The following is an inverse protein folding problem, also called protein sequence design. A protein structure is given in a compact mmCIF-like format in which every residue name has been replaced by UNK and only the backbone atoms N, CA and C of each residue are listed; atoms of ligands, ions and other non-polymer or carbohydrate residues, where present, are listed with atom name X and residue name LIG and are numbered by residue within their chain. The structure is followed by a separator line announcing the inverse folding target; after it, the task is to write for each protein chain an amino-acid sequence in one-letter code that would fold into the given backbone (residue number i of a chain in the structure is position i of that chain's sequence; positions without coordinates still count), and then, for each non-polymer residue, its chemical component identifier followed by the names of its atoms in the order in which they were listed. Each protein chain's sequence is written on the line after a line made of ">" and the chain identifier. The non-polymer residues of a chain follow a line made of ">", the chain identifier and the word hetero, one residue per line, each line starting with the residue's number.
data_IF_528132622090
#
_entry.id   IF_528132622090
#
_cell.length_a   1.000
_cell.length_b   1.000
_cell.length_c   1.000
_cell.angle_alpha   90.00
_cell.angle_beta   90.00
_cell.angle_gamma   90.00
#
_symmetry.space_group_name_H-M   'P 1'
#
loop_
_entity.id
_entity.type
_entity.pdbx_description
1 polymer ?
#
# COMPACT_ATOMS: atom_id res chain seq x y z
N UNK A 1 2.02 -23.96 10.51
CA UNK A 1 2.56 -23.21 10.96
C UNK A 1 1.56 -21.97 11.18
N UNK A 2 1.40 -21.60 12.38
CA UNK A 2 0.53 -19.86 12.52
C UNK A 2 2.06 -19.21 13.16
N UNK A 3 2.60 -18.15 12.28
CA UNK A 3 3.27 -17.68 12.57
C UNK A 3 2.57 -16.18 13.14
N UNK A 4 2.89 -15.88 14.77
CA UNK A 4 2.37 -15.05 14.58
C UNK A 4 3.48 -13.78 14.67
N UNK A 5 3.20 -12.88 14.11
CA UNK A 5 3.96 -11.75 13.59
C UNK A 5 4.13 -11.44 15.71
N UNK A 6 5.16 -11.05 16.15
CA UNK A 6 5.51 -10.46 17.40
C UNK A 6 5.37 -9.13 17.31
N UNK A 7 4.40 -7.98 17.77
CA UNK A 7 4.75 -6.65 17.68
C UNK A 7 4.63 -6.05 19.62
N UNK A 8 5.17 -4.86 18.97
CA UNK A 8 4.98 -3.85 20.10
C UNK A 8 3.63 -3.11 20.20
N UNK A 9 3.31 -2.14 21.07
CA UNK A 9 2.26 -1.38 20.58
C UNK A 9 1.97 -0.24 19.77
N UNK A 10 3.61 0.18 19.47
CA UNK A 10 3.58 1.12 18.50
C UNK A 10 3.41 0.54 16.94
N UNK A 11 4.34 -0.64 16.58
CA UNK A 11 3.98 -1.68 15.32
C UNK A 11 2.54 -1.71 15.19
N UNK A 12 1.38 -2.15 16.45
CA UNK A 12 0.20 -2.53 16.22
C UNK A 12 -0.40 -1.50 16.24
N UNK A 13 -0.26 -0.03 16.23
CA UNK A 13 -1.06 0.87 16.29
C UNK A 13 -0.80 1.47 14.57
N UNK A 14 0.82 1.35 14.30
CA UNK A 14 0.82 1.86 12.77
C UNK A 14 0.35 0.61 11.66
N UNK A 15 -0.18 -0.61 12.03
CA UNK A 15 -0.62 -1.28 11.52
C UNK A 15 -2.05 -1.04 11.17
N UNK A 16 -2.64 -0.97 12.71
CA UNK A 16 -4.23 0.06 12.71
C UNK A 16 -4.13 0.85 11.43
N UNK A 17 -3.17 1.75 11.38
CA UNK A 17 -3.37 3.03 10.82
C UNK A 17 -3.45 2.83 9.29
N UNK A 18 -2.00 1.69 8.81
CA UNK A 18 -2.11 1.02 7.84
C UNK A 18 -3.71 0.72 7.03
N UNK A 19 -4.12 0.09 7.89
CA UNK A 19 -5.57 -0.74 7.40
C UNK A 19 -6.59 0.05 7.37
N UNK A 20 -6.42 0.74 8.28
CA UNK A 20 -7.95 2.05 7.97
C UNK A 20 -7.52 3.41 6.93
N UNK A 21 -6.21 3.38 6.38
CA UNK A 21 -6.07 4.21 5.30
C UNK A 21 -6.56 3.53 3.76
N UNK A 22 -5.86 1.88 3.98
CA UNK A 22 -6.49 1.28 3.29
C UNK A 22 -8.10 1.03 2.57
N UNK A 23 -8.73 1.29 3.98
CA UNK A 23 -10.08 0.81 3.83
C UNK A 23 -11.15 2.16 3.64
N UNK A 24 -10.32 3.18 3.45
CA UNK A 24 -10.76 4.54 2.95
C UNK A 24 -10.32 4.62 1.71
N UNK A 25 -9.50 4.13 0.59
CA UNK A 25 -9.57 3.21 -0.82
C UNK A 25 -10.69 2.47 -1.01
N UNK A 26 -10.84 1.69 -0.17
CA UNK A 26 -12.07 0.46 -0.44
C UNK A 26 -13.28 1.11 -0.81
N UNK A 27 -13.89 2.47 0.63
CA UNK A 27 -14.92 3.43 0.53
C UNK A 27 -15.04 4.27 -0.13
N UNK A 28 -14.39 4.31 -1.09
CA UNK A 28 -14.12 5.32 -1.98
C UNK A 28 -15.15 5.25 -3.26
N UNK A 29 -16.16 6.15 -3.30
CA UNK A 29 -17.06 6.01 -4.65
C UNK A 29 -16.15 6.21 -5.86
N UNK A 30 -15.13 7.22 -6.10
CA UNK A 30 -14.16 7.20 -7.37
C UNK A 30 -13.29 5.81 -7.52
N UNK A 31 -13.58 4.93 -8.63
CA UNK A 31 -12.89 4.04 -8.62
C UNK A 31 -11.40 4.70 -9.31
N UNK A 32 -11.44 5.87 -10.11
CA UNK A 32 -10.26 6.51 -10.76
C UNK A 32 -9.00 7.25 -9.58
N UNK A 33 -9.57 7.47 -8.46
CA UNK A 33 -9.13 8.40 -7.55
C UNK A 33 -8.40 7.58 -6.36
N UNK A 34 -9.53 6.14 -6.00
CA UNK A 34 -8.97 5.11 -5.61
C UNK A 34 -7.78 4.38 -5.97
N UNK A 35 -7.52 4.34 -7.75
CA UNK A 35 -7.22 3.23 -8.00
C UNK A 35 -5.61 4.06 -7.96
N UNK A 36 -5.86 5.33 -8.35
CA UNK A 36 -4.33 6.56 -8.28
C UNK A 36 -4.09 6.49 -6.78
N UNK A 37 -4.95 6.32 -5.73
CA UNK A 37 -4.60 6.28 -4.45
C UNK A 37 -3.71 4.98 -4.20
N UNK A 38 -4.34 3.92 -4.60
CA UNK A 38 -3.54 2.88 -4.49
C UNK A 38 -2.37 2.64 -4.99
N UNK A 39 -1.96 2.78 -6.60
CA UNK A 39 -1.08 2.75 -6.86
C UNK A 39 0.22 3.71 -5.19
N UNK A 40 -0.39 4.76 -5.41
CA UNK A 40 0.86 5.90 -4.82
C UNK A 40 1.19 4.87 -3.16
N UNK A 41 -0.03 4.51 -2.88
CA UNK A 41 0.38 3.56 -1.89
C UNK A 41 1.49 2.36 -1.69
N UNK A 42 1.15 1.99 -3.32
CA UNK A 42 2.21 0.83 -3.59
C UNK A 42 3.50 1.40 -3.84
N UNK A 43 3.65 2.62 -4.56
CA UNK A 43 4.66 2.83 -4.65
C UNK A 43 6.16 3.06 -2.95
N UNK A 44 5.03 3.45 -1.88
CA UNK A 44 5.82 3.58 -0.70
C UNK A 44 5.97 2.11 0.03
N UNK A 45 5.66 0.72 -0.90
CA UNK A 45 6.21 -0.11 -0.21
C UNK A 45 7.54 -0.62 -1.16
N UNK A 46 7.53 0.45 -2.48
CA UNK A 46 8.97 0.32 -3.22
C UNK A 46 10.10 0.46 -2.55
N UNK A 47 10.00 1.80 -1.69
CA UNK A 47 11.41 2.10 -1.06
C UNK A 47 12.02 1.18 -0.05
N UNK A 48 11.03 0.20 0.18
CA UNK A 48 11.94 -0.93 1.21
C UNK A 48 12.26 -1.97 -0.04
N UNK A 49 12.04 -2.08 -1.21
CA UNK A 49 12.81 -3.32 -2.37
C UNK A 49 13.50 -2.34 -3.12
N UNK A 50 15.00 -1.99 -3.02
CA UNK A 50 15.77 -1.15 -4.01
C UNK A 50 16.32 -1.58 -4.97
N UNK A 51 15.42 -2.62 -5.04
CA UNK A 51 15.55 -3.71 -6.57
C UNK A 51 14.98 -3.16 -7.78
N UNK A 52 13.93 -2.75 -7.48
CA UNK A 52 12.33 -2.46 -8.27
C UNK A 52 12.64 -1.01 -8.61
N UNK A 53 13.63 -0.57 -9.49
CA UNK A 53 13.78 0.38 -10.41
C UNK A 53 13.82 0.11 -11.55
N UNK A 54 12.88 -0.64 -12.78
CA UNK A 54 12.52 -0.96 -13.52
C UNK A 54 12.07 0.19 -14.29
N UNK A 55 12.60 0.49 -15.60
CA UNK A 55 11.91 1.42 -16.95
C UNK A 55 10.94 2.41 -16.18
N UNK A 56 10.47 2.55 -15.38
CA UNK A 56 9.41 3.65 -14.92
C UNK A 56 10.41 5.25 -15.23
N UNK A 57 9.37 6.10 -16.26
CA UNK A 57 10.05 7.58 -15.55
C UNK A 57 10.10 8.35 -13.94
N UNK A 58 11.10 8.56 -12.95
CA UNK A 58 10.92 9.11 -11.92
C UNK A 58 9.99 10.05 -11.62
N UNK A 59 9.60 10.66 -12.68
CA UNK A 59 8.45 11.77 -12.58
C UNK A 59 7.19 11.34 -12.62
N UNK A 60 6.81 10.34 -13.13
CA UNK A 60 5.56 9.76 -12.59
C UNK A 60 5.24 8.65 -11.01
N UNK A 61 6.68 8.77 -10.99
CA UNK A 61 6.18 7.52 -8.85
C UNK A 61 5.86 9.05 -8.23
N UNK A 62 4.64 9.12 -8.27
CA UNK A 62 4.25 10.14 -7.12
C UNK A 62 4.09 8.97 -5.70
N UNK A 63 4.26 9.08 -4.68
CA UNK A 63 4.55 8.04 -3.50
C UNK A 63 3.97 8.68 -2.76
N UNK A 64 2.71 8.23 -1.55
CA UNK A 64 2.22 8.87 -0.53
C UNK A 64 3.09 9.08 0.68
N UNK A 65 3.64 10.05 0.61
CA UNK A 65 4.59 9.78 2.10
C UNK A 65 4.27 10.16 3.44
N UNK A 66 2.91 10.37 3.92
CA UNK A 66 2.13 9.99 5.14
C UNK A 66 1.41 8.59 5.26
N UNK A 67 1.19 7.86 4.11
CA UNK A 67 1.57 6.03 4.25
C UNK A 67 2.54 5.71 3.87
N UNK A 68 3.57 6.40 3.64
CA UNK A 68 5.11 5.60 3.85
C UNK A 68 5.69 5.53 5.26
N UNK A 69 5.39 7.04 5.93
CA UNK A 69 6.03 6.99 7.13
C UNK A 69 5.18 6.42 8.29
N UNK A 70 3.61 5.93 7.91
CA UNK A 70 3.07 4.83 8.58
C UNK A 70 3.72 3.40 8.54
N UNK A 71 3.75 3.27 7.09
CA UNK A 71 4.37 1.77 6.68
C UNK A 71 5.87 1.45 7.18
N UNK A 72 6.53 2.14 7.32
CA UNK A 72 7.53 2.00 7.82
C UNK A 72 7.37 1.86 9.79
N UNK A 73 6.86 1.86 10.33
CA UNK A 73 6.33 1.95 11.81
C UNK A 73 5.72 0.60 11.86
N UNK A 74 5.66 -0.54 10.95
CA UNK A 74 4.85 -1.63 10.65
C UNK A 74 6.32 -2.48 10.56
N UNK A 75 6.12 -4.10 11.40
CA UNK A 75 6.94 -4.43 10.72
C UNK A 75 7.24 -5.05 9.21
N UNK A 76 8.67 -5.75 9.18
CA UNK A 76 8.94 -6.05 7.59
C UNK A 76 7.79 -7.18 7.08
N UNK A 77 7.61 -7.82 7.95
CA UNK A 77 6.38 -8.92 7.08
C UNK A 77 4.98 -8.49 7.04
N UNK A 78 4.69 -7.29 8.05
CA UNK A 78 3.59 -6.35 7.88
C UNK A 78 3.61 -5.86 6.56
N UNK A 79 4.89 -5.19 6.47
CA UNK A 79 4.77 -4.23 4.84
C UNK A 79 4.85 -4.85 3.83
N UNK A 80 4.96 -6.43 3.69
CA UNK A 80 5.15 -7.45 3.12
C UNK A 80 3.94 -8.02 2.59
N UNK A 81 2.92 -7.64 3.51
CA UNK A 81 1.67 -8.24 3.40
C UNK A 81 0.80 -7.72 3.23
N UNK A 82 0.88 -6.28 3.22
CA UNK A 82 0.15 -5.18 3.41
C UNK A 82 0.41 -5.11 1.77
N UNK A 83 1.81 -4.59 1.20
CA UNK A 83 2.42 -4.98 -0.26
C UNK A 83 1.09 -5.68 -1.22
N UNK A 84 1.24 -7.31 -1.05
CA UNK A 84 0.94 -8.16 -1.51
C UNK A 84 -1.03 -7.47 -1.69
N UNK A 85 -1.88 -7.11 -0.49
CA UNK A 85 -3.17 -6.60 -0.18
C UNK A 85 -3.21 -5.22 -1.33
N UNK A 86 -2.56 -4.85 -1.47
CA UNK A 86 -2.33 -3.41 -2.07
C UNK A 86 -2.28 -4.01 -3.71
N UNK A 87 -1.02 -4.64 -4.54
CA UNK A 87 -1.27 -5.54 -5.37
C UNK A 87 -2.44 -5.69 -5.82
N UNK A 88 -2.97 -7.02 -5.31
CA UNK A 88 -4.50 -7.45 -5.38
C UNK A 88 -5.58 -6.84 -5.57
N UNK A 89 -5.44 -5.20 -4.39
CA UNK A 89 -6.05 -4.01 -4.81
C UNK A 89 -6.24 -3.32 -5.98
N UNK A 90 -4.97 -2.94 -6.09
CA UNK A 90 -4.85 -2.38 -7.50
C UNK A 90 -5.34 -3.25 -8.57
N UNK A 91 -5.15 -4.12 -9.12
CA UNK A 91 -5.79 -5.36 -9.56
C UNK A 91 -7.34 -4.62 -10.59
N UNK A 92 -7.93 -5.30 -8.88
CA UNK A 92 -9.45 -5.29 -8.77
C UNK A 92 -9.69 -3.78 -9.69
N UNK A 93 -9.09 -2.34 -8.80
CA UNK A 93 -9.28 -1.02 -9.46
C UNK A 93 -9.11 -0.49 -10.94
N UNK A 94 -8.11 -1.75 -11.19
CA UNK A 94 -7.78 -1.07 -12.57
C UNK A 94 -8.91 -2.31 -13.47
N UNK A 95 -9.32 -3.11 -13.06
CA UNK A 95 -10.23 -3.33 -13.78
C UNK A 95 -11.38 -2.70 -13.97
N UNK A 96 -12.09 -2.42 -12.38
CA UNK A 96 -13.06 -1.30 -12.45
C UNK A 96 -13.13 0.12 -13.50
N UNK A 97 -11.87 0.49 -13.65
CA UNK A 97 -11.55 1.59 -14.39
C UNK A 97 -11.55 1.16 -15.81
N UNK A 98 -11.25 0.31 -16.20
CA UNK A 98 -11.40 0.12 -17.73
C UNK A 98 -12.71 -0.28 -18.70
N UNK A 99 -13.71 -0.45 -17.48
CA UNK A 99 -15.45 -0.38 -18.11
C UNK A 99 -16.20 0.96 -18.47
N UNK A 100 -15.52 2.06 -17.78
CA UNK A 100 -16.03 3.21 -18.37
C UNK A 100 -15.71 3.67 -19.64
#
# INVERSE_FOLDING_TARGET
>A
LNVCTVRDQAQEDSLHHVNSLIDLIIASEDPVMSRQKCQQYLNACSTTDTTVYTDYDPSTICTDKKFESVLLGCTLDDQKTIKKRLQALLVYLTQQTIVH
#
